data_IF_419628366122
#
_entry.id   IF_419628366122
#
_cell.length_a   1.000
_cell.length_b   1.000
_cell.length_c   1.000
_cell.angle_alpha   90.00
_cell.angle_beta   90.00
_cell.angle_gamma   90.00
#
_symmetry.space_group_name_H-M   'P 1'
#
loop_
_entity.id
_entity.type
_entity.pdbx_description
1 polymer ?
#
# COMPACT_ATOMS: atom_id res chain seq x y z
N UNK A 1 -6.44 -5.52 -18.05
CA UNK A 1 -5.20 -4.90 -16.99
C UNK A 1 -5.07 -3.59 -16.98
N UNK A 2 -5.38 -2.25 -16.18
CA UNK A 2 -5.50 -1.27 -16.68
C UNK A 2 -4.25 -0.96 -16.04
N UNK A 3 -3.44 -0.09 -17.23
CA UNK A 3 -2.24 -0.10 -17.14
C UNK A 3 -1.57 1.23 -16.46
N UNK A 4 -1.60 1.39 -15.60
CA UNK A 4 -1.19 2.72 -14.63
C UNK A 4 0.52 3.13 -14.32
N UNK A 5 1.06 2.24 -14.58
CA UNK A 5 2.58 2.06 -15.06
C UNK A 5 3.12 0.93 -15.41
N UNK A 6 3.47 0.74 -16.74
CA UNK A 6 4.03 -0.53 -17.22
C UNK A 6 5.48 -0.88 -16.22
N UNK A 7 6.08 -0.20 -15.52
CA UNK A 7 7.01 -0.99 -14.74
C UNK A 7 6.60 -1.87 -13.00
N UNK A 8 4.77 -1.25 -13.40
CA UNK A 8 4.51 -2.30 -11.97
C UNK A 8 3.85 -3.03 -12.20
N UNK A 9 3.81 -4.06 -11.20
CA UNK A 9 2.32 -5.27 -11.26
C UNK A 9 1.28 -4.34 -10.40
N UNK A 10 0.32 -4.17 -10.67
CA UNK A 10 -1.00 -3.36 -10.34
C UNK A 10 -1.64 -4.50 -9.65
N UNK A 11 -2.57 -4.89 -8.49
CA UNK A 11 -3.62 -5.35 -7.86
C UNK A 11 -5.06 -4.51 -7.68
N UNK A 12 -6.22 -4.72 -7.60
CA UNK A 12 -6.91 -3.90 -7.60
C UNK A 12 -8.70 -4.45 -8.47
N UNK A 13 -9.59 -3.57 -7.87
CA UNK A 13 -10.99 -3.40 -8.10
C UNK A 13 -11.23 -2.19 -8.49
N UNK A 14 -12.27 -1.98 -9.42
CA UNK A 14 -13.05 -0.52 -8.84
C UNK A 14 -12.35 0.51 -8.95
N UNK A 15 -12.39 1.73 -7.89
CA UNK A 15 -11.88 2.75 -7.58
C UNK A 15 -10.56 2.64 -6.56
N UNK A 16 -10.13 1.76 -6.55
CA UNK A 16 -8.59 1.08 -5.36
C UNK A 16 -7.86 0.12 -5.83
N UNK A 17 -6.71 0.33 -6.14
CA UNK A 17 -5.80 -0.10 -6.93
C UNK A 17 -4.17 -0.02 -6.14
N UNK A 18 -3.93 -1.28 -5.67
CA UNK A 18 -2.55 -1.53 -5.32
C UNK A 18 -1.35 -1.51 -5.78
N UNK A 19 -0.02 -0.93 -6.30
CA UNK A 19 1.02 -1.28 -6.57
C UNK A 19 1.64 -2.92 -5.90
N UNK A 20 2.40 -3.78 -6.50
CA UNK A 20 2.77 -4.95 -5.87
C UNK A 20 4.19 -3.88 -4.78
N UNK A 21 3.74 -4.47 -3.51
CA UNK A 21 4.87 -3.99 -2.33
C UNK A 21 5.93 -5.01 -2.26
N UNK A 22 7.06 -4.04 -2.61
CA UNK A 22 8.42 -5.01 -2.16
C UNK A 22 8.97 -4.89 -1.09
N UNK A 23 9.30 -4.72 0.11
CA UNK A 23 10.29 -5.19 0.88
C UNK A 23 11.69 -4.37 1.31
N UNK A 24 11.41 -3.12 2.17
CA UNK A 24 12.47 -2.63 1.93
C UNK A 24 13.41 -2.65 3.73
N UNK A 25 14.65 -2.93 3.39
CA UNK A 25 15.09 -4.07 4.68
C UNK A 25 15.39 -2.92 5.55
N UNK A 26 15.26 -1.69 5.73
CA UNK A 26 15.34 -0.69 6.88
C UNK A 26 14.25 0.28 6.82
N UNK A 27 13.56 -0.08 7.51
CA UNK A 27 13.31 1.58 7.87
C UNK A 27 14.53 2.02 9.07
N UNK A 28 14.34 3.88 9.19
CA UNK A 28 15.97 4.19 9.49
C UNK A 28 16.61 3.25 10.65
N UNK A 29 18.17 2.99 10.07
CA UNK A 29 18.94 2.42 11.28
C UNK A 29 18.67 2.86 12.89
N UNK A 30 17.61 3.61 13.48
CA UNK A 30 17.41 3.54 14.68
C UNK A 30 16.01 2.48 14.94
N UNK A 31 15.11 2.89 13.77
CA UNK A 31 13.72 2.05 14.05
C UNK A 31 14.16 0.37 14.26
N UNK A 32 14.26 -0.41 15.14
CA UNK A 32 14.30 -1.85 15.14
C UNK A 32 12.95 -2.73 14.19
N UNK A 33 13.22 -2.95 12.55
CA UNK A 33 11.99 -3.41 12.20
C UNK A 33 12.09 -3.38 10.34
N UNK A 34 11.06 -4.35 10.08
CA UNK A 34 11.03 -3.80 8.75
C UNK A 34 9.95 -2.85 7.51
N UNK A 35 10.17 -2.46 6.63
CA UNK A 35 9.56 -1.31 6.11
C UNK A 35 8.85 -1.83 4.75
N UNK A 36 7.44 -1.72 4.31
CA UNK A 36 7.24 -1.75 2.90
C UNK A 36 7.22 -0.30 2.43
N UNK A 37 7.05 0.02 1.06
CA UNK A 37 6.75 1.50 0.49
C UNK A 37 5.77 1.24 -0.57
N UNK A 38 4.80 1.27 -0.84
CA UNK A 38 4.26 1.11 -2.24
C UNK A 38 3.22 2.58 -2.59
N UNK A 39 2.64 2.29 -4.37
CA UNK A 39 2.06 3.35 -4.14
C UNK A 39 0.45 2.49 -4.66
N UNK A 40 -0.62 3.47 -4.08
CA UNK A 40 -2.00 3.23 -4.24
C UNK A 40 -2.48 3.96 -5.08
N UNK A 41 -3.53 3.74 -5.91
CA UNK A 41 -3.78 4.89 -6.99
C UNK A 41 -5.74 4.77 -6.58
N UNK A 42 -6.22 6.09 -6.50
CA UNK A 42 -8.05 6.10 -6.71
C UNK A 42 -8.42 6.79 -7.79
N UNK A 43 -9.68 5.83 -8.09
CA UNK A 43 -10.11 6.44 -9.49
C UNK A 43 -11.36 6.94 -9.47
N UNK A 44 -11.72 7.58 -10.02
CA UNK A 44 -13.43 8.07 -10.27
C UNK A 44 -14.39 7.20 -10.89
N UNK A 45 -15.51 7.68 -11.50
CA UNK A 45 -16.37 6.87 -12.05
C UNK A 45 -16.34 6.93 -14.23
N UNK A 46 -15.05 7.35 -14.40
CA UNK A 46 -14.65 7.14 -15.54
C UNK A 46 -13.15 6.34 -15.61
N UNK A 47 -13.20 6.03 -14.22
CA UNK A 47 -11.39 5.16 -14.31
C UNK A 47 -10.68 6.31 -14.36
N UNK A 48 -10.65 7.46 -14.51
CA UNK A 48 -9.33 8.60 -13.54
C UNK A 48 -9.04 8.48 -12.83
N UNK A 49 -7.78 8.97 -12.66
CA UNK A 49 -6.77 9.17 -11.08
C UNK A 49 -7.35 10.62 -10.59
N UNK A 50 -7.82 10.13 -9.23
CA UNK A 50 -8.35 11.55 -8.61
C UNK A 50 -8.05 10.88 -6.69
N UNK A 51 -8.13 12.19 -6.23
CA UNK A 51 -7.96 12.66 -5.21
C UNK A 51 -9.50 12.09 -4.04
N UNK A 52 -10.44 12.94 -4.83
CA UNK A 52 -11.55 13.57 -4.75
C UNK A 52 -12.61 12.29 -3.89
N UNK A 53 -11.88 10.91 -3.74
CA UNK A 53 -12.78 10.13 -3.13
C UNK A 53 -11.72 9.89 -1.94
N UNK A 54 -11.19 10.54 -1.31
CA UNK A 54 -10.17 10.75 -0.39
C UNK A 54 -9.21 9.56 -0.61
N UNK A 55 -8.47 9.61 0.86
CA UNK A 55 -7.20 8.90 0.96
C UNK A 55 -7.29 7.24 1.30
N UNK A 56 -6.80 6.59 0.90
CA UNK A 56 -7.01 5.26 1.28
C UNK A 56 -6.86 4.66 2.52
N UNK A 57 -7.77 3.84 3.74
CA UNK A 57 -7.42 3.80 4.63
C UNK A 57 -6.59 2.23 4.88
N UNK A 58 -5.57 2.01 5.16
CA UNK A 58 -4.44 0.61 5.54
C UNK A 58 -4.64 0.56 6.59
N UNK A 59 -5.41 -0.83 7.31
CA UNK A 59 -4.89 -1.87 8.12
C UNK A 59 -4.10 -3.22 7.92
N UNK A 60 -3.55 -3.19 9.03
CA UNK A 60 -2.32 -3.99 8.94
C UNK A 60 -2.44 -4.85 10.49
N UNK A 61 -2.70 -6.33 10.36
CA UNK A 61 -2.78 -7.67 10.77
C UNK A 61 -1.84 -8.54 10.55
N UNK A 62 -1.30 -9.33 11.78
CA UNK A 62 -0.67 -10.30 11.91
C UNK A 62 -2.26 -11.74 11.78
N UNK A 63 -0.95 -12.49 11.24
CA UNK A 63 -1.58 -13.83 10.79
C UNK A 63 -1.42 -14.91 11.29
N UNK A 64 0.39 -14.98 11.55
CA UNK A 64 0.40 -16.37 12.88
C UNK A 64 0.65 -15.95 14.41
N UNK A 65 0.37 -14.80 14.78
CA UNK A 65 -0.24 -14.08 16.43
C UNK A 65 -0.61 -13.29 16.35
N UNK A 66 -1.34 -12.36 17.17
CA UNK A 66 -1.81 -11.20 17.60
C UNK A 66 -0.83 -10.31 17.54
N UNK A 67 -1.09 -9.56 16.12
CA UNK A 67 -0.40 -7.79 16.43
C UNK A 67 -0.65 -7.54 15.56
N UNK A 68 -0.01 -5.95 15.43
CA UNK A 68 -0.84 -5.05 14.29
C UNK A 68 0.31 -4.16 13.71
N UNK A 69 0.65 -3.51 12.79
CA UNK A 69 1.76 -2.83 12.49
C UNK A 69 1.20 -1.44 12.11
N UNK A 70 2.00 -0.21 12.05
CA UNK A 70 1.74 0.91 12.24
C UNK A 70 1.91 0.96 10.61
N UNK A 71 0.75 1.60 9.96
CA UNK A 71 0.30 2.44 8.44
C UNK A 71 0.41 3.62 8.11
N UNK A 72 0.87 4.44 7.11
CA UNK A 72 0.16 5.59 7.09
C UNK A 72 0.56 5.87 5.76
N UNK A 73 -0.61 6.78 5.04
CA UNK A 73 -0.44 7.03 3.71
C UNK A 73 -0.20 8.96 3.70
N UNK A 74 0.45 8.83 2.64
CA UNK A 74 0.87 10.15 2.66
C UNK A 74 0.02 11.30 1.94
N UNK A 75 0.15 12.46 1.54
CA UNK A 75 -0.74 13.43 0.17
C UNK A 75 -0.42 12.56 -1.19
N UNK A 76 -1.48 12.81 -1.18
CA UNK A 76 -1.98 12.61 -3.01
C UNK A 76 -0.47 13.24 -3.91
N UNK A 77 0.47 12.79 -4.57
CA UNK A 77 1.37 12.57 -5.04
C UNK A 77 1.01 12.88 -6.66
N UNK A 78 2.03 13.88 -7.29
CA UNK A 78 1.29 14.10 -8.91
C UNK A 78 3.24 13.70 -9.57
N UNK A 79 3.54 12.82 -10.19
CA UNK A 79 5.04 13.07 -10.62
C UNK A 79 4.82 14.13 -12.27
N UNK A 80 6.03 14.71 -12.31
CA UNK A 80 6.50 15.45 -13.78
C UNK A 80 5.96 15.26 -15.05
N UNK A 81 5.32 13.23 -15.37
CA UNK A 81 4.89 12.83 -16.23
C UNK A 81 3.42 12.34 -16.05
N UNK A 82 2.84 13.23 -14.87
CA UNK A 82 1.51 13.08 -14.62
C UNK A 82 0.92 12.03 -14.09
N UNK A 83 1.74 11.33 -13.64
CA UNK A 83 1.43 10.22 -13.23
C UNK A 83 1.09 10.53 -11.88
N UNK A 84 0.07 9.93 -10.72
CA UNK A 84 -0.92 10.32 -9.74
C UNK A 84 -1.19 9.15 -8.82
N UNK A 85 -0.37 9.22 -7.45
CA UNK A 85 -0.90 8.53 -6.46
C UNK A 85 -1.04 8.38 -5.01
N UNK A 86 -1.28 7.71 -4.06
CA UNK A 86 -0.98 7.74 -3.00
C UNK A 86 0.15 6.58 -2.15
N UNK A 87 1.24 7.64 -1.58
CA UNK A 87 2.15 7.15 -1.25
C UNK A 87 1.96 6.13 0.17
N UNK A 88 2.12 4.94 0.02
CA UNK A 88 1.64 4.38 0.98
C UNK A 88 2.81 3.66 2.24
N UNK A 89 2.93 3.57 3.14
CA UNK A 89 4.13 2.85 4.23
C UNK A 89 3.48 2.04 4.76
N UNK A 90 3.96 1.18 5.49
CA UNK A 90 4.15 -0.13 6.51
C UNK A 90 5.13 -0.25 7.33
N UNK A 91 5.47 -0.10 8.41
CA UNK A 91 6.64 -0.30 9.57
C UNK A 91 5.87 -1.92 10.34
N UNK A 92 6.72 -3.22 10.10
CA UNK A 92 6.56 -4.28 10.41
C UNK A 92 7.78 -4.18 11.81
N UNK A 93 7.14 -4.38 12.82
CA UNK A 93 7.86 -4.21 14.17
C UNK A 93 8.61 -5.86 14.22
N UNK A 94 8.06 -6.56 13.73
CA UNK A 94 8.87 -8.02 13.60
C UNK A 94 8.35 -9.05 12.29
N UNK A 95 9.55 -9.98 11.94
CA UNK A 95 9.20 -10.92 11.04
C UNK A 95 7.95 -11.46 11.55
N UNK A 96 7.30 -12.20 9.90
CA UNK A 96 5.93 -13.45 10.21
C UNK A 96 5.03 -12.58 9.03
N UNK A 97 4.07 -13.33 9.03
CA UNK A 97 3.32 -13.37 8.23
C UNK A 97 2.04 -12.29 8.28
N UNK A 98 2.09 -10.73 7.55
CA UNK A 98 1.50 -10.23 8.03
C UNK A 98 -0.49 -9.66 6.82
N UNK A 99 -1.47 -9.64 6.97
CA UNK A 99 -2.23 -9.32 6.15
C UNK A 99 -2.56 -8.11 5.91
N UNK A 100 -2.52 -6.90 5.04
CA UNK A 100 -3.11 -6.11 4.85
C UNK A 100 -4.11 -5.77 3.88
N UNK A 101 -4.84 -5.04 4.83
CA UNK A 101 -6.42 -4.29 3.76
C UNK A 101 -6.21 -3.15 3.83
N UNK A 102 -6.10 -2.79 2.19
CA UNK A 102 -6.45 -1.52 2.52
C UNK A 102 -8.10 -1.31 1.89
N UNK A 103 -9.01 -0.17 2.52
CA UNK A 103 -9.98 0.31 1.61
C UNK A 103 -10.22 1.67 1.27
N UNK A 104 -10.98 2.11 0.17
CA UNK A 104 -11.74 3.19 0.03
C UNK A 104 -13.29 3.11 -0.28
N UNK A 105 -13.94 3.27 0.34
CA UNK A 105 -15.36 3.58 0.17
C UNK A 105 -15.99 1.80 0.45
N UNK A 106 -16.31 1.37 -0.48
CA UNK A 106 -16.88 -0.12 -0.44
C UNK A 106 -16.18 -1.23 -0.83
N UNK A 107 -14.73 -0.48 -1.61
CA UNK A 107 -13.73 -1.22 -2.64
C UNK A 107 -12.80 -1.61 -1.18
N UNK A 108 -12.05 -3.26 -1.49
CA UNK A 108 -11.46 -3.63 -0.59
C UNK A 108 -10.60 -4.35 -1.19
N UNK A 109 -8.98 -4.24 -0.99
CA UNK A 109 -7.61 -4.66 -1.77
C UNK A 109 -7.07 -5.45 -0.49
N UNK A 110 -6.94 -6.81 -0.35
CA UNK A 110 -6.29 -7.42 0.26
C UNK A 110 -5.12 -8.36 -0.05
N UNK A 111 -3.92 -7.89 0.69
CA UNK A 111 -2.93 -8.86 0.12
C UNK A 111 -2.10 -9.53 1.42
N UNK A 112 -1.62 -10.54 1.37
CA UNK A 112 -0.68 -11.29 2.36
C UNK A 112 0.83 -10.55 2.12
N UNK A 113 1.55 -9.98 3.01
CA UNK A 113 3.12 -9.68 3.22
C UNK A 113 3.80 -10.71 4.14
N UNK A 114 4.88 -11.77 3.39
CA UNK A 114 5.49 -12.71 4.32
C UNK A 114 7.33 -11.50 4.64
N UNK A 115 7.29 -11.29 6.27
CA UNK A 115 8.57 -10.51 6.39
C UNK A 115 9.36 -12.08 7.08
N UNK A 116 10.59 -11.50 6.35
CA UNK A 116 11.67 -12.90 6.52
C UNK A 116 12.42 -12.68 8.10
N UNK A 117 12.61 -13.91 8.71
CA UNK A 117 13.57 -13.72 9.76
C UNK A 117 14.48 -13.29 9.34
N UNK A 118 15.78 -12.41 10.04
CA UNK A 118 17.32 -12.86 10.06
C UNK A 118 18.40 -13.93 10.17
#
# INVERSE_FOLDING_TARGET
MQDFDKKRRWYGADDLWVARPDLLDHADEREQGYRTKYASITLDAHGQMTDQKGTPHVDVERLDRPGSARSSTGGFATADDGRQWWPTVINFPEPGCWKVTETLGSTKVRFTVHVPAR
#
